data_IF_569736396460
#
_entry.id   IF_569736396460
#
_cell.length_a   1.000
_cell.length_b   1.000
_cell.length_c   1.000
_cell.angle_alpha   90.00
_cell.angle_beta   90.00
_cell.angle_gamma   90.00
#
_symmetry.space_group_name_H-M   'P 1'
#
loop_
_entity.id
_entity.type
_entity.pdbx_description
1 polymer ?
#
# COMPACT_ATOMS: atom_id res chain seq x y z
N UNK A 1 0.89 -15.91 -4.58
CA UNK A 1 1.03 -14.88 -3.78
C UNK A 1 1.23 -13.70 -4.78
N UNK A 2 1.53 -12.66 -4.92
CA UNK A 2 2.33 -12.10 -6.02
C UNK A 2 3.70 -11.97 -6.41
N UNK A 3 4.32 -12.96 -5.45
CA UNK A 3 5.92 -13.27 -5.51
C UNK A 3 5.75 -14.35 -6.17
N UNK A 4 4.68 -15.10 -6.69
CA UNK A 4 5.04 -16.32 -6.95
C UNK A 4 5.02 -16.17 -8.63
N UNK A 5 4.95 -15.01 -8.88
CA UNK A 5 5.17 -14.34 -10.47
C UNK A 5 6.46 -14.43 -11.21
N UNK A 6 7.52 -14.22 -10.58
CA UNK A 6 8.48 -13.88 -11.11
C UNK A 6 8.58 -12.69 -10.95
N UNK A 7 7.83 -11.32 -10.03
CA UNK A 7 7.67 -9.90 -9.85
C UNK A 7 6.74 -9.54 -10.80
N UNK A 8 6.16 -10.34 -11.39
CA UNK A 8 5.23 -9.81 -12.26
C UNK A 8 4.00 -9.40 -11.08
N UNK A 9 3.18 -8.10 -11.53
CA UNK A 9 2.57 -7.81 -10.65
C UNK A 9 2.61 -6.66 -9.32
N UNK A 10 4.39 -6.35 -9.33
CA UNK A 10 4.52 -5.05 -8.61
C UNK A 10 4.67 -4.26 -9.36
N UNK A 11 4.83 -3.09 -8.80
CA UNK A 11 5.07 -0.99 -9.24
C UNK A 11 6.02 -1.04 -8.50
N UNK A 12 6.81 -0.08 -8.97
CA UNK A 12 7.33 1.25 -7.93
C UNK A 12 6.64 2.11 -7.52
N UNK A 13 6.18 2.35 -5.96
CA UNK A 13 5.42 3.10 -5.36
C UNK A 13 6.50 3.69 -4.40
N UNK A 14 5.88 4.97 -4.70
CA UNK A 14 6.42 6.18 -4.06
C UNK A 14 5.86 6.05 -2.58
N UNK A 15 6.78 6.25 -1.46
CA UNK A 15 6.81 5.76 -0.21
C UNK A 15 5.82 7.07 0.42
N UNK A 16 6.46 8.48 0.18
CA UNK A 16 5.58 9.22 -0.16
C UNK A 16 5.21 9.89 -1.37
N UNK A 17 3.37 10.27 -1.86
CA UNK A 17 3.47 10.28 -2.63
C UNK A 17 3.95 12.06 -3.70
N UNK A 18 3.84 11.75 -4.90
CA UNK A 18 4.84 13.09 -5.49
C UNK A 18 3.59 14.66 -5.13
N UNK A 19 2.43 14.17 -5.38
CA UNK A 19 1.34 14.90 -4.78
C UNK A 19 1.42 15.55 -3.73
N UNK A 20 2.45 14.88 -2.96
CA UNK A 20 2.30 15.14 -1.27
C UNK A 20 3.68 16.01 -1.03
N UNK A 21 4.37 16.09 -1.85
CA UNK A 21 6.08 16.60 -2.23
C UNK A 21 6.69 15.96 -1.88
N UNK A 22 6.57 14.18 -2.26
CA UNK A 22 7.43 13.47 -2.02
C UNK A 22 8.94 13.31 -2.84
N UNK A 23 9.95 13.24 -2.97
CA UNK A 23 11.37 13.29 -3.23
C UNK A 23 11.48 12.83 -4.40
N UNK A 24 11.59 13.04 -5.76
CA UNK A 24 11.72 11.33 -6.94
C UNK A 24 13.24 10.81 -6.74
N UNK A 25 13.58 10.64 -6.02
CA UNK A 25 14.58 9.75 -5.42
C UNK A 25 14.64 7.68 -4.83
N UNK A 26 15.64 7.26 -5.40
CA UNK A 26 15.50 5.76 -4.73
C UNK A 26 15.29 5.69 -3.36
N UNK A 27 15.41 6.61 -2.81
CA UNK A 27 15.20 6.54 -1.20
C UNK A 27 13.39 6.45 -1.11
N UNK A 28 12.61 7.02 -2.05
CA UNK A 28 11.48 7.15 -1.95
C UNK A 28 10.74 5.91 -2.43
N UNK A 29 11.84 5.46 -2.92
CA UNK A 29 10.77 4.29 -3.87
C UNK A 29 10.74 3.21 -3.28
N UNK A 30 9.66 2.22 -2.94
CA UNK A 30 9.57 1.21 -2.64
C UNK A 30 8.38 -0.45 -3.69
N UNK A 31 9.06 -1.70 -3.64
CA UNK A 31 8.28 -2.41 -4.35
C UNK A 31 7.03 -2.98 -3.54
N UNK A 32 6.02 -2.87 -4.89
CA UNK A 32 4.33 -2.92 -4.01
C UNK A 32 4.32 -3.52 -5.03
N UNK A 33 3.05 -4.86 -4.37
CA UNK A 33 2.05 -5.77 -5.36
C UNK A 33 0.95 -4.20 -5.93
N UNK A 34 0.41 -4.95 -6.77
CA UNK A 34 -0.84 -4.02 -7.20
C UNK A 34 -2.01 -3.63 -6.54
N UNK A 35 -2.21 -4.87 -5.93
CA UNK A 35 -3.05 -4.27 -5.29
C UNK A 35 -3.12 -3.20 -4.26
N UNK A 36 -1.98 -3.55 -3.31
CA UNK A 36 -1.46 -2.65 -2.52
C UNK A 36 -1.20 -0.82 -2.79
N UNK A 37 -0.45 -1.20 -4.41
CA UNK A 37 -0.38 0.42 -4.74
C UNK A 37 -1.81 1.10 -4.85
N UNK A 38 -2.70 -0.02 -5.50
CA UNK A 38 -4.14 0.97 -5.68
C UNK A 38 -4.38 1.53 -4.66
N UNK A 39 -4.44 0.57 -3.77
CA UNK A 39 -5.23 0.93 -2.50
C UNK A 39 -4.34 2.06 -1.66
N UNK A 40 -3.13 1.86 -1.40
CA UNK A 40 -2.35 2.76 -0.79
C UNK A 40 -2.56 4.55 -1.96
N UNK A 41 -2.71 4.48 -3.21
CA UNK A 41 -3.07 5.55 -3.37
C UNK A 41 -2.07 7.08 -3.68
N UNK A 42 -2.70 7.94 -2.77
CA UNK A 42 -2.28 9.17 -2.26
C UNK A 42 -1.84 8.90 -1.38
N UNK A 43 -2.13 8.49 -0.19
CA UNK A 43 -1.60 8.53 1.28
C UNK A 43 -0.44 8.11 1.61
N UNK A 44 0.08 8.81 2.33
CA UNK A 44 1.06 8.44 3.15
C UNK A 44 1.07 7.32 3.63
N UNK A 45 2.66 6.72 4.14
CA UNK A 45 2.69 4.91 4.70
C UNK A 45 1.75 4.89 6.13
N UNK A 46 2.22 5.77 6.97
CA UNK A 46 1.20 5.64 8.21
C UNK A 46 -0.39 6.29 7.47
N UNK A 47 -1.16 6.64 7.06
CA UNK A 47 -2.28 6.54 6.52
C UNK A 47 -2.91 5.70 5.66
N UNK A 48 -1.91 4.76 5.09
CA UNK A 48 -2.30 3.71 5.00
C UNK A 48 -2.39 2.48 5.78
N UNK A 49 -1.13 2.31 6.64
CA UNK A 49 -1.48 1.35 7.31
C UNK A 49 -2.31 1.52 8.97
N UNK A 50 -2.97 2.98 8.95
CA UNK A 50 -3.89 2.86 10.19
C UNK A 50 -5.19 2.41 9.32
N UNK A 51 -5.73 3.13 8.09
CA UNK A 51 -6.95 2.29 7.34
C UNK A 51 -6.61 0.66 7.40
N UNK A 52 -5.64 0.07 6.90
CA UNK A 52 -5.41 -1.44 7.12
C UNK A 52 -5.76 -2.18 8.50
N UNK A 53 -5.32 -1.03 9.26
CA UNK A 53 -5.66 -1.69 10.86
C UNK A 53 -7.10 -1.82 11.13
N UNK A 54 -7.85 -0.41 10.52
CA UNK A 54 -9.10 -0.15 10.97
C UNK A 54 -10.19 -1.36 9.71
N UNK A 55 -9.30 -1.45 9.00
CA UNK A 55 -10.21 -2.60 7.88
C UNK A 55 -10.41 -4.09 8.35
N UNK A 56 -8.96 -4.43 8.62
CA UNK A 56 -8.66 -5.60 9.63
C UNK A 56 -9.62 -6.10 11.09
N UNK A 57 -9.97 -4.77 12.04
CA UNK A 57 -10.80 -4.97 12.84
C UNK A 57 -12.17 -5.30 12.99
N UNK A 58 -12.44 -4.65 11.46
CA UNK A 58 -14.20 -4.29 10.63
C UNK A 58 -14.25 -5.55 10.16
N UNK A 59 -13.08 -6.53 9.55
CA UNK A 59 -12.96 -7.87 9.35
C UNK A 59 -13.54 -9.05 10.22
N UNK A 60 -12.32 -8.77 11.17
CA UNK A 60 -12.33 -9.51 12.56
C UNK A 60 -13.60 -9.88 13.17
N UNK A 61 -14.35 -8.15 13.62
CA UNK A 61 -15.87 -7.96 14.24
C UNK A 61 -17.14 -8.10 13.62
N UNK A 62 -16.95 -8.35 12.51
CA UNK A 62 -18.24 -8.93 11.14
C UNK A 62 -18.65 -10.22 11.20
N UNK A 63 -18.22 -11.07 12.01
CA UNK A 63 -19.05 -12.85 12.11
C UNK A 63 -19.87 -12.84 13.42
N UNK A 64 -20.78 -11.80 13.32
CA UNK A 64 -22.06 -12.15 14.32
C UNK A 64 -22.93 -12.34 13.64
N UNK A 65 -23.39 -13.85 13.46
CA UNK A 65 -24.55 -14.20 12.90
C UNK A 65 -25.12 -15.17 14.17
#
# INVERSE_FOLDING_TARGET
>A
MPNSAAGRGFHLDHVIPLSQGGPPALSNIALCCDRCNRAKWDSTETEYLDWLREAAVRLAGGFKE
#
